data_IF_975091193831
#
_entry.id   IF_975091193831
#
_cell.length_a   1.000
_cell.length_b   1.000
_cell.length_c   1.000
_cell.angle_alpha   90.00
_cell.angle_beta   90.00
_cell.angle_gamma   90.00
#
_symmetry.space_group_name_H-M   'P 1'
#
loop_
_entity.id
_entity.type
_entity.pdbx_description
1 polymer ?
#
# COMPACT_ATOMS: atom_id res chain seq x y z
N UNK A 1 -16.63 -8.38 -2.94
CA UNK A 1 -16.82 -6.81 -2.52
C UNK A 1 -17.17 -6.69 -0.97
N UNK A 2 -16.80 -6.19 -0.39
CA UNK A 2 -17.43 -5.94 1.14
C UNK A 2 -18.70 -4.96 0.90
N UNK A 3 -19.56 -4.73 1.07
CA UNK A 3 -20.31 -3.72 1.45
C UNK A 3 -20.89 -3.31 2.83
N UNK A 4 -21.47 -2.35 3.17
CA UNK A 4 -22.03 -1.58 4.60
C UNK A 4 -23.43 -1.57 4.17
N UNK A 5 -23.88 -1.37 2.84
CA UNK A 5 -25.38 -1.41 2.62
C UNK A 5 -26.18 -2.94 2.41
N UNK A 6 -25.54 -3.95 2.25
CA UNK A 6 -25.82 -5.00 2.22
C UNK A 6 -26.82 -5.58 3.51
N UNK A 7 -27.50 -6.44 3.20
CA UNK A 7 -28.17 -6.91 4.05
C UNK A 7 -27.84 -8.11 4.88
N UNK A 8 -26.47 -8.51 4.59
CA UNK A 8 -25.66 -8.63 6.11
C UNK A 8 -24.74 -8.13 6.63
N UNK A 9 -24.24 -8.49 7.99
CA UNK A 9 -23.84 -7.60 8.52
C UNK A 9 -21.99 -7.69 7.85
N UNK A 10 -21.32 -7.00 7.98
CA UNK A 10 -20.31 -6.80 7.94
C UNK A 10 -19.29 -8.38 8.61
N UNK A 11 -19.68 -8.57 9.52
CA UNK A 11 -19.20 -9.84 10.12
C UNK A 11 -19.34 -10.93 9.43
N UNK A 12 -20.41 -11.31 8.60
CA UNK A 12 -21.04 -12.41 7.77
C UNK A 12 -20.24 -12.45 6.73
N UNK A 13 -20.29 -10.90 5.85
CA UNK A 13 -19.49 -10.77 5.07
C UNK A 13 -18.08 -11.22 4.78
N UNK A 14 -17.39 -11.10 6.18
CA UNK A 14 -15.72 -11.16 5.83
C UNK A 14 -15.49 -12.50 6.20
N UNK A 15 -16.30 -13.47 7.01
CA UNK A 15 -16.29 -14.31 7.69
C UNK A 15 -16.73 -15.42 6.04
N UNK A 16 -17.60 -15.36 5.21
CA UNK A 16 -17.76 -15.78 3.83
C UNK A 16 -16.50 -15.35 2.52
N UNK A 17 -16.07 -14.44 2.63
CA UNK A 17 -14.92 -14.03 1.80
C UNK A 17 -13.68 -14.73 2.45
N UNK A 18 -13.30 -15.13 3.72
CA UNK A 18 -12.07 -15.53 4.58
C UNK A 18 -11.10 -14.49 4.91
N UNK A 19 -11.74 -13.35 5.09
CA UNK A 19 -10.78 -11.79 5.17
C UNK A 19 -10.98 -11.52 6.48
N UNK A 20 -10.09 -11.33 7.39
CA UNK A 20 -9.57 -10.24 8.41
C UNK A 20 -10.60 -9.26 8.39
N UNK A 21 -11.81 -8.87 9.52
CA UNK A 21 -12.29 -7.94 9.81
C UNK A 21 -11.42 -6.79 9.89
N UNK A 22 -10.20 -6.65 10.15
CA UNK A 22 -9.53 -5.04 9.67
C UNK A 22 -9.31 -5.08 8.51
N UNK A 23 -9.38 -5.26 7.74
CA UNK A 23 -9.51 -5.15 6.14
C UNK A 23 -10.33 -4.39 5.73
N UNK A 24 -12.12 -4.83 6.55
CA UNK A 24 -13.22 -4.32 5.79
C UNK A 24 -13.60 -2.46 6.11
N UNK A 25 -12.70 -2.38 7.26
CA UNK A 25 -12.29 -0.34 7.99
C UNK A 25 -11.47 -0.05 7.22
N UNK A 26 -10.09 -0.77 6.58
CA UNK A 26 -9.79 0.24 5.24
C UNK A 26 -10.64 0.31 4.22
N UNK A 27 -10.63 1.66 3.39
CA UNK A 27 -10.85 2.27 2.59
C UNK A 27 -9.76 2.78 1.59
N UNK A 28 -9.83 2.23 0.49
CA UNK A 28 -8.76 2.34 -0.65
C UNK A 28 -8.94 3.43 -1.04
N UNK A 29 -7.83 4.37 -0.75
CA UNK A 29 -7.24 6.22 -0.81
C UNK A 29 -7.05 6.04 -2.35
N UNK A 30 -7.48 6.82 -3.01
CA UNK A 30 -6.18 7.33 -4.14
C UNK A 30 -4.81 7.34 -3.89
N UNK A 31 -3.81 7.18 -4.55
CA UNK A 31 -2.45 7.24 -3.92
C UNK A 31 -2.19 8.32 -4.88
N UNK A 32 -1.26 9.93 -4.44
CA UNK A 32 -1.09 10.92 -5.17
C UNK A 32 -0.15 10.81 -6.38
N UNK A 33 0.06 10.99 -7.13
CA UNK A 33 1.20 11.01 -8.26
C UNK A 33 2.58 11.03 -7.92
N UNK A 34 2.75 11.90 -7.30
CA UNK A 34 4.12 11.31 -6.06
C UNK A 34 4.75 10.17 -5.35
N UNK A 35 3.58 9.92 -5.06
CA UNK A 35 3.74 8.34 -4.21
C UNK A 35 3.76 7.22 -4.88
N UNK A 36 2.97 7.19 -5.85
CA UNK A 36 2.97 6.43 -7.30
C UNK A 36 4.54 6.40 -8.37
N UNK A 37 4.95 7.85 -8.16
CA UNK A 37 6.55 7.83 -9.10
C UNK A 37 7.03 7.27 -8.34
N UNK A 38 7.55 7.53 -6.64
CA UNK A 38 8.07 6.74 -5.92
C UNK A 38 8.03 5.31 -5.86
N UNK A 39 7.16 5.00 -6.15
CA UNK A 39 7.14 3.35 -5.84
C UNK A 39 7.33 2.49 -7.03
N UNK A 40 7.25 3.30 -8.11
CA UNK A 40 7.97 3.00 -9.60
C UNK A 40 9.33 2.86 -8.98
N UNK A 41 9.86 3.99 -8.63
CA UNK A 41 11.41 4.56 -8.63
C UNK A 41 11.44 3.26 -7.51
N UNK A 42 11.16 2.83 -6.47
CA UNK A 42 11.62 1.64 -5.45
C UNK A 42 11.71 0.33 -6.49
N UNK A 43 10.63 0.21 -6.92
CA UNK A 43 10.45 -0.72 -8.48
C UNK A 43 11.49 -1.06 -8.84
N UNK A 44 11.93 0.08 -9.73
CA UNK A 44 13.05 0.21 -11.04
C UNK A 44 14.40 -0.40 -10.18
N UNK A 45 14.78 0.33 -8.96
CA UNK A 45 15.71 0.47 -8.15
C UNK A 45 16.13 -1.45 -7.44
N UNK A 46 14.93 -1.96 -6.95
CA UNK A 46 14.49 -3.02 -6.48
C UNK A 46 15.01 -4.41 -7.84
N UNK A 47 15.03 -4.07 -8.94
CA UNK A 47 14.98 -4.60 -10.35
C UNK A 47 16.57 -4.80 -10.15
N UNK A 48 17.46 -3.59 -10.59
CA UNK A 48 18.42 -3.22 -10.96
C UNK A 48 19.47 -3.66 -9.39
N UNK A 49 19.02 -3.50 -8.15
CA UNK A 49 19.77 -3.87 -6.58
C UNK A 49 18.67 -3.86 -5.94
N UNK A 50 18.86 -5.89 -6.16
CA UNK A 50 17.50 -6.63 -4.87
C UNK A 50 17.90 -6.17 -3.33
N UNK A 51 19.15 -5.75 -3.02
CA UNK A 51 19.73 -5.16 -1.70
C UNK A 51 19.37 -3.83 -1.72
N UNK A 52 18.95 -2.99 -2.67
CA UNK A 52 18.51 -1.56 -2.45
C UNK A 52 17.49 -1.11 -2.14
N UNK A 53 17.52 -0.91 -0.70
CA UNK A 53 16.44 -0.46 -0.35
C UNK A 53 16.10 0.64 0.19
N UNK A 54 15.04 1.51 1.20
CA UNK A 54 15.45 2.99 1.26
C UNK A 54 15.99 4.02 1.45
N UNK A 55 17.40 3.00 1.96
CA UNK A 55 18.91 4.11 1.94
C UNK A 55 19.57 4.47 0.86
N UNK A 56 19.44 3.36 -0.83
CA UNK A 56 20.22 3.90 -1.52
C UNK A 56 19.30 4.72 -2.41
N UNK A 57 17.86 4.50 -2.11
CA UNK A 57 17.39 6.14 -2.62
C UNK A 57 17.51 7.53 -2.01
N UNK A 58 17.59 7.37 -0.61
CA UNK A 58 17.93 8.62 -0.11
C UNK A 58 19.55 9.35 0.04
N UNK A 59 20.35 8.23 -0.71
CA UNK A 59 21.87 8.57 -1.84
C UNK A 59 21.40 9.34 -2.99
N UNK A 60 20.56 8.78 -3.66
CA UNK A 60 20.01 9.51 -4.96
C UNK A 60 19.74 10.67 -4.93
N UNK A 61 19.41 11.55 -4.02
CA UNK A 61 18.64 12.85 -3.86
C UNK A 61 16.89 12.92 -3.79
N UNK A 62 16.62 11.41 -3.66
CA UNK A 62 15.30 11.66 -3.27
C UNK A 62 14.80 12.21 -1.60
N UNK A 63 14.44 13.72 -2.08
CA UNK A 63 13.95 14.66 -0.90
C UNK A 63 12.34 13.64 0.24
N UNK A 64 12.26 12.53 -0.25
CA UNK A 64 10.76 12.27 0.39
C UNK A 64 11.26 11.13 1.75
N UNK A 65 10.31 11.86 2.80
CA UNK A 65 10.62 11.21 3.71
C UNK A 65 10.28 9.85 3.97
N UNK A 66 11.23 8.70 4.44
CA UNK A 66 10.68 7.46 4.49
C UNK A 66 9.38 6.85 4.91
N UNK A 67 8.65 8.07 5.98
CA UNK A 67 7.34 7.39 6.04
C UNK A 67 6.52 7.15 5.64
N UNK A 68 6.98 7.65 4.16
CA UNK A 68 5.34 7.75 3.48
C UNK A 68 5.76 6.03 2.05
N UNK A 69 7.15 5.51 2.90
CA UNK A 69 6.47 4.21 1.94
C UNK A 69 5.95 3.17 2.73
N UNK A 70 4.92 2.97 2.57
CA UNK A 70 4.31 1.75 3.15
C UNK A 70 5.17 0.41 3.63
N UNK A 71 5.30 -0.11 4.80
CA UNK A 71 5.69 -1.48 4.91
C UNK A 71 5.27 -2.64 4.26
#
# INVERSE_FOLDING_TARGET
>A
MIDRTHGLSLVKQCRLLDVARSTAYYRPAPLSAQVLALMRRIGELHLNHPFAGARMLKREGSLFDRRRVPR
#
